data_IF_219426753527
#
_entry.id   IF_219426753527
#
_cell.length_a   1.000
_cell.length_b   1.000
_cell.length_c   1.000
_cell.angle_alpha   90.00
_cell.angle_beta   90.00
_cell.angle_gamma   90.00
#
_symmetry.space_group_name_H-M   'P 1'
#
loop_
_entity.id
_entity.type
_entity.pdbx_description
1 polymer ?
#
# COMPACT_ATOMS: atom_id res chain seq x y z
N UNK A 1 -15.27 13.17 -4.88
CA UNK A 1 -14.00 12.17 -4.48
C UNK A 1 -14.41 10.86 -4.38
N UNK A 2 -15.49 10.70 -4.26
CA UNK A 2 -16.09 9.27 -4.85
C UNK A 2 -15.76 8.90 -6.32
N UNK A 3 -15.88 9.58 -7.39
CA UNK A 3 -15.10 8.82 -8.43
C UNK A 3 -13.81 8.33 -8.87
N UNK A 4 -13.14 9.06 -8.03
CA UNK A 4 -11.44 8.92 -8.16
C UNK A 4 -11.31 7.70 -7.16
N UNK A 5 -12.11 7.43 -6.25
CA UNK A 5 -12.26 6.19 -4.96
C UNK A 5 -12.81 4.89 -5.90
N UNK A 6 -13.78 5.44 -6.55
CA UNK A 6 -14.55 3.97 -7.61
C UNK A 6 -13.42 3.62 -8.09
N UNK A 7 -12.67 4.44 -9.17
CA UNK A 7 -11.76 3.70 -10.27
C UNK A 7 -10.07 3.64 -9.23
N UNK A 8 -10.19 4.01 -8.75
CA UNK A 8 -8.95 3.51 -7.84
C UNK A 8 -8.82 2.37 -7.48
N UNK A 9 -10.11 1.98 -5.78
CA UNK A 9 -11.18 0.35 -6.12
C UNK A 9 -11.18 -0.54 -7.24
N UNK A 10 -11.13 -0.19 -8.38
CA UNK A 10 -11.35 -1.10 -9.74
C UNK A 10 -10.16 -1.41 -9.78
N UNK A 11 -9.14 -0.78 -9.88
CA UNK A 11 -7.84 -1.09 -10.27
C UNK A 11 -7.35 -1.90 -8.94
N UNK A 12 -7.40 -1.58 -7.72
CA UNK A 12 -6.96 -2.32 -7.00
C UNK A 12 -8.05 -3.69 -6.83
N UNK A 13 -9.04 -3.72 -7.18
CA UNK A 13 -9.47 -5.20 -7.51
C UNK A 13 -8.83 -5.82 -8.86
N UNK A 14 -8.21 -5.18 -9.78
CA UNK A 14 -7.42 -6.19 -11.10
C UNK A 14 -6.39 -6.35 -10.48
N UNK A 15 -5.45 -5.82 -10.24
CA UNK A 15 -4.67 -6.53 -9.63
C UNK A 15 -4.61 -7.54 -8.25
N UNK A 16 -5.41 -7.17 -7.29
CA UNK A 16 -5.83 -8.41 -6.88
C UNK A 16 -6.19 -9.79 -7.16
N UNK A 17 -6.85 -9.18 -8.20
CA UNK A 17 -6.98 -10.74 -9.21
C UNK A 17 -5.66 -11.55 -9.50
N UNK A 18 -4.71 -10.52 -10.31
CA UNK A 18 -3.60 -11.00 -10.05
C UNK A 18 -2.85 -11.53 -9.59
N UNK A 19 -2.65 -11.22 -8.48
CA UNK A 19 -1.86 -12.27 -6.96
C UNK A 19 -2.64 -12.82 -6.41
N UNK A 20 -3.92 -12.80 -6.29
CA UNK A 20 -4.92 -13.55 -4.95
C UNK A 20 -4.80 -15.24 -5.43
N UNK A 21 -4.18 -15.79 -6.30
CA UNK A 21 -3.79 -17.15 -6.20
C UNK A 21 -2.39 -17.74 -6.90
N UNK A 22 -1.33 -17.01 -6.32
CA UNK A 22 -0.07 -17.15 -7.10
C UNK A 22 0.29 -18.16 -5.89
N UNK A 23 1.37 -18.94 -5.66
CA UNK A 23 1.88 -19.83 -5.13
C UNK A 23 2.84 -19.27 -4.07
N UNK A 24 3.00 -19.75 -3.21
CA UNK A 24 4.36 -18.74 -1.85
C UNK A 24 5.19 -18.79 -2.15
N UNK A 25 6.17 -19.58 -3.50
CA UNK A 25 7.09 -19.09 -4.24
C UNK A 25 7.03 -18.32 -5.53
N UNK A 26 5.76 -17.87 -5.81
CA UNK A 26 5.43 -16.90 -6.98
C UNK A 26 5.73 -15.40 -6.42
N UNK A 27 5.64 -15.37 -5.07
CA UNK A 27 6.16 -14.42 -4.50
C UNK A 27 7.59 -13.32 -4.76
N UNK A 28 8.48 -13.78 -4.11
CA UNK A 28 9.69 -14.01 -4.86
C UNK A 28 9.79 -14.10 -6.24
N UNK A 29 9.46 -13.94 -7.26
CA UNK A 29 9.57 -13.96 -8.91
C UNK A 29 10.03 -12.01 -9.07
N UNK A 30 10.77 -12.22 -9.52
CA UNK A 30 11.43 -10.92 -9.62
C UNK A 30 10.41 -10.10 -10.60
N UNK A 31 10.62 -9.07 -10.84
CA UNK A 31 9.78 -7.84 -11.42
C UNK A 31 10.45 -7.05 -12.26
N UNK A 32 9.38 -6.43 -13.41
CA UNK A 32 10.81 -5.26 -14.14
C UNK A 32 11.24 -4.15 -13.51
N UNK A 33 11.01 -4.33 -12.28
CA UNK A 33 11.61 -3.05 -11.16
C UNK A 33 12.75 -3.55 -10.77
N UNK A 34 13.78 -3.05 -11.01
CA UNK A 34 15.20 -4.07 -10.48
C UNK A 34 15.54 -4.07 -9.39
N UNK A 35 15.81 -5.47 -8.83
CA UNK A 35 16.33 -5.68 -7.46
C UNK A 35 15.03 -6.11 -6.60
N UNK A 36 13.20 -5.66 -7.32
CA UNK A 36 12.14 -5.87 -6.44
C UNK A 36 11.55 -7.44 -7.32
N UNK A 37 11.11 -8.00 -5.98
CA UNK A 37 9.94 -9.17 -6.63
C UNK A 37 8.67 -8.63 -6.21
N UNK A 38 7.48 -9.46 -6.39
CA UNK A 38 6.44 -9.50 -6.38
C UNK A 38 6.05 -9.00 -4.64
N UNK A 39 6.23 -9.69 -4.00
CA UNK A 39 6.31 -9.10 -2.75
C UNK A 39 6.77 -7.64 -2.25
N UNK A 40 8.19 -7.15 -2.57
CA UNK A 40 8.47 -6.34 -2.76
C UNK A 40 7.24 -4.56 -3.09
N UNK A 41 6.94 -5.17 -4.31
CA UNK A 41 5.75 -4.22 -5.06
C UNK A 41 4.49 -4.35 -4.31
N UNK A 42 4.05 -5.06 -3.72
CA UNK A 42 2.94 -5.14 -2.90
C UNK A 42 3.45 -4.22 -1.76
N UNK A 43 3.94 -4.38 -1.12
CA UNK A 43 4.29 -4.11 -0.06
C UNK A 43 4.77 -2.36 -0.05
N UNK A 44 5.40 -2.12 -1.44
CA UNK A 44 5.43 -0.58 -2.05
C UNK A 44 4.12 0.36 -1.80
N UNK A 45 2.96 -0.33 -2.60
CA UNK A 45 1.66 -0.15 -2.80
C UNK A 45 1.16 -0.22 -0.84
N UNK A 46 1.05 -1.11 0.12
CA UNK A 46 0.71 -0.73 1.57
C UNK A 46 1.41 0.80 1.85
N UNK A 47 2.69 0.78 1.67
CA UNK A 47 3.36 1.94 2.08
C UNK A 47 2.66 3.30 1.54
N UNK A 48 2.31 3.41 0.16
CA UNK A 48 1.63 4.09 -0.27
C UNK A 48 0.28 4.73 0.47
N UNK A 49 -0.65 3.48 0.42
CA UNK A 49 -1.84 3.62 1.33
C UNK A 49 -1.81 3.82 2.98
N UNK A 50 -1.00 3.25 3.45
CA UNK A 50 -0.87 3.97 4.85
C UNK A 50 0.03 5.54 5.04
N UNK A 51 0.41 5.99 3.87
CA UNK A 51 1.03 7.41 4.32
C UNK A 51 -0.01 8.32 3.75
N UNK A 52 -1.05 7.75 2.39
CA UNK A 52 -2.35 8.69 2.59
C UNK A 52 -3.13 8.44 2.97
N UNK A 53 -3.60 7.46 3.92
CA UNK A 53 -4.58 7.53 5.44
C UNK A 53 -3.58 8.40 6.17
N UNK A 54 -2.83 8.26 6.38
CA UNK A 54 -2.08 8.92 7.74
C UNK A 54 -2.15 10.47 7.10
N UNK A 55 -2.02 10.83 6.35
CA UNK A 55 -2.16 12.46 5.53
C UNK A 55 -3.47 12.72 6.26
N UNK A 56 -4.57 11.81 5.68
CA UNK A 56 -6.23 12.11 5.63
C UNK A 56 -6.72 12.31 7.48
N UNK A 57 -5.99 11.35 8.33
CA UNK A 57 -6.52 10.98 9.77
C UNK A 57 -5.74 11.47 10.28
N UNK A 58 -4.06 11.75 10.37
CA UNK A 58 -3.28 12.94 10.99
C UNK A 58 -2.30 13.69 10.44
N UNK A 59 -2.86 14.75 9.89
CA UNK A 59 -1.62 15.30 8.98
C UNK A 59 -0.45 16.09 9.53
N UNK A 60 -0.68 15.76 11.08
CA UNK A 60 0.90 16.00 11.58
C UNK A 60 1.81 15.39 11.94
N UNK A 61 1.08 13.90 11.75
CA UNK A 61 2.23 12.56 11.96
C UNK A 61 2.56 12.50 10.91
N UNK A 62 1.71 12.67 9.75
CA UNK A 62 2.14 12.29 8.20
C UNK A 62 3.06 13.59 8.03
N UNK A 63 3.49 14.69 8.55
CA UNK A 63 4.55 15.69 8.45
C UNK A 63 5.75 15.48 8.97
N UNK A 64 5.42 14.51 10.24
CA UNK A 64 6.50 13.73 11.06
C UNK A 64 6.97 12.71 10.51
N UNK A 65 6.41 11.84 9.74
CA UNK A 65 6.99 10.77 9.37
C UNK A 65 7.39 10.69 7.75
N UNK A 66 6.85 12.04 7.13
CA UNK A 66 7.68 12.23 5.83
C UNK A 66 8.78 13.01 6.23
N UNK A 67 8.92 13.57 7.15
CA UNK A 67 10.75 14.08 7.63
C UNK A 67 11.35 13.00 8.14
N UNK A 68 11.09 12.10 8.60
CA UNK A 68 12.03 10.91 8.84
C UNK A 68 12.38 10.36 7.79
N UNK A 69 11.75 9.41 6.91
CA UNK A 69 11.42 9.09 5.34
C UNK A 69 12.79 9.72 4.98
N UNK A 70 12.24 11.32 4.91
CA UNK A 70 13.85 12.10 3.94
C UNK A 70 14.71 12.34 4.52
N UNK A 71 14.76 11.91 5.82
CA UNK A 71 16.28 11.88 6.22
C UNK A 71 16.96 10.30 6.42
N UNK A 72 16.38 9.98 5.56
CA UNK A 72 16.81 8.66 5.29
C UNK A 72 16.34 6.96 6.02
N UNK A 73 15.07 7.01 6.56
CA UNK A 73 14.47 6.54 7.02
C UNK A 73 13.96 5.56 5.77
N UNK A 74 13.99 6.27 4.67
CA UNK A 74 13.00 4.76 3.54
C UNK A 74 11.24 4.97 3.65
N UNK A 75 11.11 4.11 2.97
CA UNK A 75 9.47 4.31 3.20
C UNK A 75 9.63 3.08 4.05
N UNK A 76 9.96 2.33 4.77
CA UNK A 76 9.89 1.47 5.66
C UNK A 76 9.26 1.71 6.93
N UNK A 77 9.40 2.79 7.37
CA UNK A 77 8.48 3.20 8.18
C UNK A 77 7.05 3.14 8.00
N UNK A 78 6.46 3.36 6.87
CA UNK A 78 5.08 3.31 6.56
C UNK A 78 4.39 1.72 6.64
N UNK A 79 5.32 0.84 6.45
CA UNK A 79 5.23 -0.83 5.63
C UNK A 79 6.66 -1.63 5.51
N UNK A 80 7.07 -2.77 5.48
CA UNK A 80 8.06 -3.57 5.03
C UNK A 80 7.45 -5.10 5.30
N UNK A 81 8.27 -5.70 4.49
CA UNK A 81 8.14 -7.24 4.33
C UNK A 81 7.69 -7.97 6.23
N UNK A 82 9.09 -7.83 6.70
CA UNK A 82 9.37 -8.41 7.99
C UNK A 82 9.18 -9.86 8.31
N UNK A 83 9.61 -10.55 7.09
CA UNK A 83 9.61 -11.88 7.18
C UNK A 83 8.42 -12.52 6.72
N UNK A 84 7.22 -11.69 6.59
CA UNK A 84 5.54 -12.02 6.02
C UNK A 84 5.69 -13.02 5.00
N UNK A 85 4.89 -13.99 4.49
CA UNK A 85 4.39 -14.65 3.69
C UNK A 85 3.72 -13.92 2.93
N UNK A 86 3.55 -13.72 1.55
CA UNK A 86 2.83 -13.57 0.21
C UNK A 86 1.85 -13.21 0.86
N UNK A 87 0.80 -14.73 1.39
CA UNK A 87 -0.42 -14.58 2.26
C UNK A 87 -0.53 -13.36 2.83
N UNK A 88 -0.05 -13.12 4.07
CA UNK A 88 0.16 -12.29 4.95
C UNK A 88 0.33 -10.40 4.76
N UNK A 89 1.13 -10.57 3.02
CA UNK A 89 1.24 -9.07 2.85
C UNK A 89 0.17 -9.35 2.06
N UNK A 90 -0.67 -9.69 0.73
CA UNK A 90 -1.52 -9.64 0.33
C UNK A 90 -3.24 -9.06 1.45
N UNK A 91 -3.05 -9.98 2.68
CA UNK A 91 -3.91 -9.82 3.43
C UNK A 91 -3.97 -8.25 4.10
N UNK A 92 -2.17 -7.68 4.31
CA UNK A 92 -2.30 -6.44 4.68
C UNK A 92 -2.83 -5.24 4.13
N UNK A 93 -2.42 -6.18 2.51
CA UNK A 93 -2.63 -4.77 1.61
C UNK A 93 -4.14 -4.64 1.26
N UNK A 94 -4.69 -5.65 1.34
CA UNK A 94 -6.02 -5.68 1.16
C UNK A 94 -7.17 -4.84 2.12
N UNK A 95 -6.37 -5.01 3.61
CA UNK A 95 -6.75 -4.34 4.89
C UNK A 95 -6.52 -2.99 4.56
N UNK A 96 -4.94 -2.20 4.18
CA UNK A 96 -4.80 -0.88 3.97
C UNK A 96 -5.31 -0.11 3.27
N UNK A 97 -5.60 -0.98 2.12
CA UNK A 97 -6.24 -0.03 0.91
C UNK A 97 -7.85 -0.10 1.25
N UNK A 98 -8.52 -0.80 2.01
CA UNK A 98 -9.92 -0.38 2.36
C UNK A 98 -10.13 0.66 3.41
N UNK A 99 -9.02 0.85 4.41
CA UNK A 99 -8.85 1.61 5.03
C UNK A 99 -8.49 3.38 4.49
N UNK A 100 -7.66 3.23 3.54
CA UNK A 100 -6.94 4.41 2.76
C UNK A 100 -8.52 5.12 2.31
N UNK A 101 -9.29 4.36 1.30
CA UNK A 101 -10.43 4.56 0.69
C UNK A 101 -11.31 4.65 1.66
N UNK A 102 -11.65 4.42 2.71
CA UNK A 102 -12.48 4.97 3.79
C UNK A 102 -12.17 6.35 3.96
N UNK A 103 -11.32 6.26 4.33
CA UNK A 103 -10.82 7.95 4.73
C UNK A 103 -10.63 9.05 3.72
N UNK A 104 -10.36 8.60 2.80
CA UNK A 104 -10.64 9.00 1.37
C UNK A 104 -11.95 9.70 0.90
N UNK A 105 -12.69 8.68 1.14
CA UNK A 105 -14.59 9.18 0.95
C UNK A 105 -15.31 9.90 1.82
N UNK A 106 -14.64 9.64 3.19
CA UNK A 106 -14.91 10.88 4.48
C UNK A 106 -14.55 11.84 4.12
N UNK A 107 -13.67 12.38 3.01
CA UNK A 107 -13.84 13.44 3.16
C UNK A 107 -14.56 13.91 1.53
N UNK A 108 -15.62 14.53 1.99
CA UNK A 108 -16.75 15.11 0.76
C UNK A 108 -16.18 15.99 -0.07
N UNK A 109 -16.59 16.39 -1.17
CA UNK A 109 -16.21 17.43 -2.52
C UNK A 109 -15.80 18.37 -1.42
N UNK A 110 -14.36 18.71 -2.17
CA UNK A 110 -14.15 20.08 -1.94
C UNK A 110 -15.09 21.03 -2.50
#
# INVERSE_FOLDING_TARGET
MDAICDDLHAEHAALDAVVANISEDMWTTATPAEGWDVKDTIVHLIQADVAARLAVDDPEAFVEAKAKMMSGGGLEFFASTNGRTGAEILALWRDERAKMLAAFRSRGPK
#
